data_IF_318221782867
#
_entry.id   IF_318221782867
#
_cell.length_a   1.000
_cell.length_b   1.000
_cell.length_c   1.000
_cell.angle_alpha   90.00
_cell.angle_beta   90.00
_cell.angle_gamma   90.00
#
_symmetry.space_group_name_H-M   'P 1'
#
loop_
_entity.id
_entity.type
_entity.pdbx_description
1 polymer ?
#
# COMPACT_ATOMS: atom_id res chain seq x y z
N UNK A 1 2.27 -19.51 1.12
CA UNK A 1 3.08 -20.38 -0.03
C UNK A 1 3.42 -19.10 -1.22
N UNK A 2 4.32 -18.33 -0.85
CA UNK A 2 4.85 -17.25 -2.15
C UNK A 2 4.11 -17.39 -3.65
N UNK A 3 3.51 -16.67 -4.49
CA UNK A 3 3.32 -16.81 -5.75
C UNK A 3 4.21 -15.75 -6.39
N UNK A 4 4.99 -16.15 -6.96
CA UNK A 4 6.33 -15.70 -7.75
C UNK A 4 5.79 -14.70 -8.78
N UNK A 5 4.93 -14.97 -9.54
CA UNK A 5 4.85 -14.61 -10.73
C UNK A 5 3.99 -13.31 -10.61
N UNK A 6 3.41 -12.77 -9.06
CA UNK A 6 2.62 -11.66 -8.47
C UNK A 6 4.03 -10.99 -7.78
N UNK A 7 5.19 -11.47 -7.16
CA UNK A 7 6.31 -10.37 -6.41
C UNK A 7 6.80 -9.21 -7.31
N UNK A 8 7.13 -8.46 -6.50
CA UNK A 8 7.56 -6.96 -7.05
C UNK A 8 9.28 -7.38 -7.25
N UNK A 9 9.75 -6.65 -8.41
CA UNK A 9 10.88 -6.48 -9.57
C UNK A 9 11.68 -5.47 -8.01
N UNK A 10 13.00 -6.46 -7.78
CA UNK A 10 13.52 -5.72 -6.96
C UNK A 10 13.82 -4.51 -6.63
N UNK A 11 14.01 -3.85 -7.93
CA UNK A 11 14.29 -2.82 -8.27
C UNK A 11 13.36 -1.49 -7.77
N UNK A 12 12.22 -1.84 -8.26
CA UNK A 12 10.94 -1.35 -8.16
C UNK A 12 10.77 -1.41 -6.43
N UNK A 13 10.74 -2.40 -5.64
CA UNK A 13 10.56 -2.59 -4.04
C UNK A 13 11.93 -1.52 -3.84
N UNK A 14 13.03 -1.64 -3.72
CA UNK A 14 13.97 -0.69 -3.16
C UNK A 14 13.52 0.96 -3.52
N UNK A 15 13.74 1.16 -4.75
CA UNK A 15 12.56 2.28 -5.24
C UNK A 15 11.80 2.71 -4.20
N UNK A 16 11.08 2.19 -4.08
CA UNK A 16 9.79 2.28 -3.32
C UNK A 16 10.15 2.71 -1.96
N UNK A 17 11.11 1.77 -1.00
CA UNK A 17 11.61 2.20 0.15
C UNK A 17 12.54 3.56 -0.02
N UNK A 18 12.94 3.71 -0.78
CA UNK A 18 14.02 4.68 -0.76
C UNK A 18 13.05 6.25 -1.19
N UNK A 19 12.00 5.82 -1.34
CA UNK A 19 10.50 6.56 -1.51
C UNK A 19 10.27 6.91 -0.35
N UNK A 20 10.20 6.16 0.28
CA UNK A 20 9.04 5.80 1.55
C UNK A 20 9.93 6.06 2.51
N UNK A 21 11.42 6.07 2.91
CA UNK A 21 12.08 6.44 4.07
C UNK A 21 13.23 7.87 3.50
N UNK A 22 13.34 8.16 2.42
CA UNK A 22 14.09 9.00 2.30
C UNK A 22 13.71 10.35 1.14
N UNK A 23 13.42 9.88 0.04
CA UNK A 23 12.79 10.97 -1.18
C UNK A 23 11.22 11.98 -0.66
N UNK A 24 10.31 11.33 0.01
CA UNK A 24 9.27 12.06 0.62
C UNK A 24 10.09 13.08 1.51
N UNK A 25 10.82 12.66 2.51
CA UNK A 25 11.77 13.82 3.35
C UNK A 25 12.33 14.64 2.66
N UNK A 26 12.98 14.00 1.69
CA UNK A 26 13.89 15.19 1.07
C UNK A 26 13.45 16.08 -0.12
N UNK A 27 12.38 15.95 -0.75
CA UNK A 27 11.22 16.80 -0.87
C UNK A 27 11.09 17.88 -0.05
N UNK A 28 10.24 17.58 1.06
CA UNK A 28 9.72 18.30 2.19
C UNK A 28 10.84 19.19 2.61
N UNK A 29 11.84 18.94 3.09
CA UNK A 29 13.02 19.51 3.49
C UNK A 29 13.53 20.44 2.52
N UNK A 30 13.81 20.18 1.45
CA UNK A 30 14.36 20.62 0.06
C UNK A 30 13.51 21.95 -0.12
N UNK A 31 12.17 21.58 -0.29
CA UNK A 31 11.08 22.44 -0.42
C UNK A 31 11.10 23.76 0.28
N UNK A 32 11.35 23.21 2.01
CA UNK A 32 11.66 24.29 3.17
C UNK A 32 12.69 25.13 2.79
N UNK A 33 13.85 24.52 2.23
CA UNK A 33 14.93 25.26 2.49
C UNK A 33 15.52 25.93 1.22
N UNK A 34 14.76 25.37 -0.23
CA UNK A 34 15.03 26.38 -1.20
C UNK A 34 14.01 27.92 -0.95
N UNK A 35 13.31 27.56 0.02
CA UNK A 35 12.02 28.66 0.27
C UNK A 35 11.95 29.36 1.44
N UNK A 36 13.70 28.82 1.79
CA UNK A 36 13.78 29.86 3.20
C UNK A 36 14.23 31.19 3.51
N UNK A 37 14.54 31.88 2.28
CA UNK A 37 14.22 33.16 2.07
C UNK A 37 12.99 34.00 2.11
N UNK A 38 12.03 33.35 2.25
CA UNK A 38 10.80 34.09 2.39
C UNK A 38 10.03 34.45 4.10
N UNK A 39 11.20 33.57 4.55
CA UNK A 39 11.33 33.51 5.91
C UNK A 39 12.69 34.65 6.32
N UNK A 40 13.39 34.49 5.64
CA UNK A 40 14.92 35.02 6.27
C UNK A 40 14.96 36.80 5.64
N UNK A 41 13.92 36.66 4.74
CA UNK A 41 13.94 38.58 4.37
C UNK A 41 12.72 39.30 5.56
N UNK A 42 11.72 38.09 6.41
CA UNK A 42 11.16 39.00 7.18
C UNK A 42 11.60 38.15 8.41
N UNK A 43 12.57 38.96 9.54
CA UNK A 43 12.99 38.00 10.49
C UNK A 43 12.27 37.98 12.00
N UNK A 44 11.12 38.67 12.18
CA UNK A 44 10.43 38.62 13.39
C UNK A 44 9.05 37.63 13.11
N UNK A 45 9.54 36.25 13.89
CA UNK A 45 8.78 35.54 14.41
C UNK A 45 7.39 35.69 14.53
N UNK A 46 7.33 36.93 15.45
CA UNK A 46 6.23 37.61 16.18
C UNK A 46 5.26 38.63 15.22
N UNK A 47 5.73 38.97 14.18
CA UNK A 47 4.87 40.60 14.41
C UNK A 47 4.28 40.54 12.25
N UNK A 48 4.83 39.61 11.68
CA UNK A 48 4.22 39.32 10.15
C UNK A 48 3.65 38.16 9.97
N UNK A 49 2.32 37.99 10.04
CA UNK A 49 1.26 37.06 8.92
C UNK A 49 1.82 36.69 8.13
N UNK A 50 2.08 38.03 7.09
CA UNK A 50 2.50 38.39 5.53
C UNK A 50 3.53 36.97 5.17
N UNK A 51 4.72 36.83 5.98
CA UNK A 51 5.97 36.09 5.82
C UNK A 51 5.79 34.70 5.73
N UNK A 52 5.43 34.41 6.76
CA UNK A 52 4.82 33.13 7.26
C UNK A 52 3.41 32.52 5.78
N UNK A 53 2.43 33.08 5.64
CA UNK A 53 1.49 32.79 4.52
C UNK A 53 2.39 32.69 3.23
N UNK A 54 3.66 33.54 2.88
CA UNK A 54 3.83 33.44 1.45
C UNK A 54 4.92 32.46 1.66
N UNK A 55 5.75 32.10 2.88
CA UNK A 55 6.21 30.48 3.20
C UNK A 55 5.84 29.68 2.53
N UNK A 56 4.55 29.45 3.61
CA UNK A 56 3.75 28.49 3.39
C UNK A 56 2.89 28.38 1.62
N UNK A 57 2.92 29.09 1.47
CA UNK A 57 2.41 29.09 -0.28
C UNK A 57 3.33 28.42 -1.38
N UNK A 58 4.37 28.88 -1.19
CA UNK A 58 5.41 28.67 -1.99
C UNK A 58 6.17 27.24 -1.45
N UNK A 59 5.82 26.94 -0.31
CA UNK A 59 6.56 25.44 0.46
C UNK A 59 5.33 24.46 0.08
N UNK A 60 3.99 24.45 0.14
CA UNK A 60 2.64 24.27 0.27
C UNK A 60 2.72 23.10 -0.72
N UNK A 61 2.82 23.11 -2.29
CA UNK A 61 3.23 22.54 -3.35
C UNK A 61 3.95 21.15 -3.26
N UNK A 62 5.44 21.57 -2.84
CA UNK A 62 6.58 20.81 -2.18
C UNK A 62 6.02 19.51 -1.15
N UNK A 63 5.34 20.21 -0.34
CA UNK A 63 4.88 19.58 0.85
C UNK A 63 3.41 18.89 0.30
N UNK A 64 2.97 18.79 -0.46
CA UNK A 64 2.12 18.09 -1.44
C UNK A 64 2.59 16.86 -2.17
N UNK A 65 3.58 17.27 -2.95
CA UNK A 65 4.13 16.51 -3.89
C UNK A 65 5.08 14.84 -2.67
N UNK A 66 5.69 15.73 -2.07
CA UNK A 66 6.27 15.25 -0.66
C UNK A 66 5.44 14.08 -0.13
N UNK A 67 3.86 14.25 0.61
CA UNK A 67 3.32 13.69 1.25
C UNK A 67 2.69 12.45 -0.03
N UNK A 68 2.18 13.06 -1.47
CA UNK A 68 1.70 12.03 -2.29
C UNK A 68 3.09 11.07 -2.64
N UNK A 69 3.86 11.24 -2.77
CA UNK A 69 5.02 10.07 -3.10
C UNK A 69 5.31 9.05 -1.85
N UNK A 70 4.94 9.41 -0.59
CA UNK A 70 4.74 8.87 0.10
C UNK A 70 3.49 8.17 0.23
N UNK A 71 2.46 9.15 0.50
CA UNK A 71 0.91 7.85 0.48
C UNK A 71 1.31 6.83 -0.96
N UNK A 72 1.70 7.32 -1.68
CA UNK A 72 2.04 6.20 -3.10
C UNK A 72 2.89 5.05 -2.62
N UNK A 73 4.35 5.17 -2.58
CA UNK A 73 5.00 4.52 -1.71
C UNK A 73 4.38 3.49 -0.49
N UNK A 74 4.05 3.89 0.49
CA UNK A 74 3.14 3.08 1.34
C UNK A 74 2.20 2.50 0.79
N UNK A 75 0.93 2.78 -0.32
CA UNK A 75 0.59 1.98 -1.10
C UNK A 75 1.29 0.99 -1.79
N UNK A 76 2.32 1.12 -2.33
CA UNK A 76 2.92 0.13 -3.43
C UNK A 76 3.45 -0.77 -2.43
N UNK A 77 4.19 -0.36 -1.29
CA UNK A 77 4.74 -1.40 -0.56
C UNK A 77 3.89 -2.41 0.10
N UNK A 78 3.21 -2.11 0.68
CA UNK A 78 1.91 -2.92 0.94
C UNK A 78 0.99 -3.84 0.22
N UNK A 79 0.82 -3.34 -1.29
CA UNK A 79 0.57 -3.43 -2.61
C UNK A 79 1.67 -5.59 -2.86
N UNK A 80 3.00 -4.87 -2.84
CA UNK A 80 3.81 -5.69 -3.63
C UNK A 80 4.07 -6.60 -2.44
N UNK A 81 3.65 -6.95 -0.88
CA UNK A 81 3.79 -8.09 -0.08
C UNK A 81 2.27 -8.57 -0.42
N UNK A 82 1.42 -7.62 -0.21
CA UNK A 82 0.25 -8.54 -0.66
C UNK A 82 -0.06 -9.32 -1.94
N UNK A 83 0.25 -8.96 -3.10
CA UNK A 83 0.47 -9.09 -4.60
C UNK A 83 1.58 -10.80 -4.12
N UNK A 84 2.29 -10.80 -3.44
CA UNK A 84 3.38 -11.79 -3.35
C UNK A 84 2.50 -13.20 -2.54
N UNK A 85 1.70 -13.26 -1.73
CA UNK A 85 0.98 -13.94 -1.21
C UNK A 85 -0.26 -14.43 -1.59
N UNK A 86 -0.84 -13.44 -2.64
CA UNK A 86 -2.01 -13.54 -3.07
C UNK A 86 -1.66 -14.39 -4.17
N UNK A 87 -3.02 -15.28 -4.92
CA UNK A 87 -3.03 -16.51 -5.44
C UNK A 87 -4.26 -15.33 -6.97
N UNK A 88 -5.23 -14.51 -6.50
CA UNK A 88 -5.98 -13.44 -7.69
C UNK A 88 -5.73 -12.30 -6.93
N UNK A 89 -5.67 -11.50 -7.38
CA UNK A 89 -5.90 -9.83 -7.06
C UNK A 89 -7.11 -9.19 -8.26
N UNK A 90 -7.36 -8.00 -8.16
CA UNK A 90 -7.93 -7.42 -8.97
C UNK A 90 -7.03 -6.23 -9.38
N UNK A 91 -7.50 -5.32 -10.61
CA UNK A 91 -6.75 -4.00 -10.81
C UNK A 91 -7.07 -3.08 -9.18
N UNK A 92 -6.56 -1.97 -9.66
CA UNK A 92 -6.57 -0.81 -8.89
C UNK A 92 -8.01 0.00 -9.44
N UNK A 93 -8.17 0.14 -8.31
CA UNK A 93 -9.64 0.73 -8.42
C UNK A 93 -10.36 1.89 -7.49
N UNK A 94 -10.97 3.37 -7.97
CA UNK A 94 -10.85 4.46 -6.62
C UNK A 94 -12.31 4.35 -6.12
N UNK A 95 -13.09 3.70 -6.46
CA UNK A 95 -14.39 3.29 -5.75
C UNK A 95 -14.43 1.96 -6.16
N UNK A 96 -15.16 1.61 -4.69
CA UNK A 96 -16.05 0.31 -4.15
C UNK A 96 -16.75 -0.49 -5.23
N UNK A 97 -17.13 0.42 -6.23
CA UNK A 97 -18.04 -0.33 -7.41
C UNK A 97 -17.60 -0.44 -8.32
N UNK A 98 -16.31 -0.17 -8.88
CA UNK A 98 -15.50 -0.59 -9.55
C UNK A 98 -14.51 -1.72 -9.43
N UNK A 99 -13.95 -1.89 -8.22
CA UNK A 99 -13.38 -2.73 -7.25
C UNK A 99 -14.03 -4.23 -7.04
N UNK A 100 -15.98 -3.69 -7.07
CA UNK A 100 -16.55 -4.95 -6.96
C UNK A 100 -17.03 -5.39 -8.22
N UNK A 101 -16.93 -4.85 -9.14
CA UNK A 101 -17.76 -5.25 -10.58
C UNK A 101 -16.34 -6.23 -11.33
N UNK A 102 -15.18 -5.84 -10.76
CA UNK A 102 -13.63 -6.70 -11.11
C UNK A 102 -13.47 -7.93 -10.14
N UNK A 103 -13.92 -8.00 -8.91
CA UNK A 103 -14.54 -9.06 -8.03
C UNK A 103 -15.45 -10.08 -8.69
N UNK A 104 -16.78 -9.63 -9.51
CA UNK A 104 -17.64 -10.42 -9.96
C UNK A 104 -16.80 -10.94 -10.93
N UNK A 105 -16.22 -10.10 -11.95
CA UNK A 105 -15.79 -10.42 -13.19
C UNK A 105 -15.27 -11.66 -13.20
N UNK A 106 -14.26 -12.00 -12.37
CA UNK A 106 -13.51 -13.01 -11.88
C UNK A 106 -14.00 -14.28 -11.72
N UNK A 107 -14.10 -15.47 -13.12
CA UNK A 107 -14.93 -16.78 -13.19
C UNK A 107 -13.75 -17.41 -12.60
N UNK A 108 -12.88 -17.67 -12.45
CA UNK A 108 -11.63 -18.79 -12.16
C UNK A 108 -12.00 -18.79 -10.33
N UNK A 109 -12.22 -17.75 -9.95
CA UNK A 109 -12.71 -17.91 -8.03
C UNK A 109 -13.44 -16.63 -7.99
N UNK A 110 -14.37 -17.07 -7.65
CA UNK A 110 -15.77 -16.07 -7.29
C UNK A 110 -15.22 -15.50 -5.97
N UNK A 111 -15.57 -14.21 -5.70
CA UNK A 111 -15.32 -13.69 -4.77
C UNK A 111 -17.08 -13.53 -4.06
N UNK A 112 -17.11 -13.93 -2.88
CA UNK A 112 -18.42 -13.25 -1.83
C UNK A 112 -18.37 -12.07 -1.70
N UNK A 113 -18.96 -11.51 -2.63
CA UNK A 113 -19.29 -10.21 -3.20
C UNK A 113 -20.71 -9.85 -2.03
N UNK A 114 -21.49 -10.42 -1.82
CA UNK A 114 -22.67 -10.34 -0.82
C UNK A 114 -22.22 -10.09 0.80
N UNK A 115 -21.36 -11.31 1.03
CA UNK A 115 -21.32 -11.10 2.48
C UNK A 115 -19.64 -10.14 2.60
N UNK A 116 -18.92 -9.59 1.64
CA UNK A 116 -18.11 -8.37 1.98
C UNK A 116 -18.90 -7.33 2.13
N UNK A 117 -20.26 -6.88 1.32
CA UNK A 117 -20.46 -6.03 1.12
C UNK A 117 -21.71 -5.73 2.53
N UNK A 118 -22.20 -6.89 2.80
CA UNK A 118 -23.15 -6.95 4.43
C UNK A 118 -21.88 -6.56 5.68
N UNK A 119 -20.71 -6.85 5.03
CA UNK A 119 -20.01 -7.22 6.69
C UNK A 119 -18.83 -5.50 6.33
N UNK A 120 -19.23 -4.83 5.24
CA UNK A 120 -18.70 -3.78 5.22
C UNK A 120 -17.66 -3.06 4.29
N UNK A 121 -17.55 -2.38 2.95
CA UNK A 121 -16.19 -2.37 2.46
C UNK A 121 -16.03 -0.98 2.01
N UNK A 122 -14.61 -0.27 1.92
CA UNK A 122 -13.94 0.72 2.00
C UNK A 122 -14.92 1.60 0.57
N UNK A 123 -15.48 2.85 0.76
CA UNK A 123 -15.88 3.54 -0.11
C UNK A 123 -15.46 4.00 -1.48
N UNK A 124 -14.05 4.49 -1.13
CA UNK A 124 -12.95 5.74 -2.03
C UNK A 124 -12.22 5.53 -1.53
N UNK A 125 -10.72 5.58 -2.53
CA UNK A 125 -9.44 5.50 -2.34
C UNK A 125 -8.69 4.83 -3.38
N UNK A 126 -7.26 4.31 -3.26
CA UNK A 126 -6.92 3.76 -4.26
C UNK A 126 -7.10 2.08 -3.28
N UNK A 127 -8.29 1.88 -4.33
CA UNK A 127 -8.60 0.38 -3.91
C UNK A 127 -8.31 -1.06 -4.23
N UNK A 128 -7.66 -2.03 -3.40
CA UNK A 128 -7.34 -3.33 -4.38
C UNK A 128 -7.88 -4.76 -3.63
N UNK A 129 -8.13 -5.36 -4.23
CA UNK A 129 -8.55 -6.79 -3.60
C UNK A 129 -7.58 -7.77 -3.73
N UNK A 130 -7.05 -8.44 -3.05
CA UNK A 130 -6.47 -9.79 -2.92
C UNK A 130 -7.03 -11.08 -2.29
N UNK A 131 -6.91 -12.04 -2.64
CA UNK A 131 -6.98 -13.63 -2.67
C UNK A 131 -5.61 -14.07 -1.54
N UNK A 132 -5.64 -13.94 -0.26
CA UNK A 132 -4.83 -14.87 0.44
C UNK A 132 -5.09 -16.22 0.67
N UNK A 133 -3.55 -16.96 0.87
CA UNK A 133 -4.13 -18.29 0.68
C UNK A 133 -3.62 -18.46 1.78
N UNK A 134 -4.52 -19.29 2.83
CA UNK A 134 -3.78 -19.93 4.20
C UNK A 134 -3.00 -21.25 3.76
N UNK A 135 -2.09 -21.57 3.50
CA UNK A 135 -1.14 -22.95 4.28
C UNK A 135 0.08 -22.25 4.36
N UNK A 136 0.71 -22.31 5.29
CA UNK A 136 1.76 -22.87 6.00
C UNK A 136 0.80 -24.75 6.30
N UNK A 137 1.61 -25.74 5.53
CA UNK A 137 1.09 -26.82 5.95
C UNK A 137 2.03 -28.38 6.24
N UNK A 138 1.36 -28.92 7.31
CA UNK A 138 1.65 -29.87 7.48
C UNK A 138 0.96 -30.99 6.85
N UNK A 139 1.61 -31.70 5.64
CA UNK A 139 0.43 -32.76 5.17
C UNK A 139 -0.09 -32.70 4.21
N UNK A 140 -1.13 -33.75 4.25
CA UNK A 140 -2.22 -34.41 3.02
C UNK A 140 -3.22 -33.74 2.39
N UNK A 141 -3.65 -32.13 3.45
CA UNK A 141 -5.15 -31.96 3.03
C UNK A 141 -5.20 -30.90 2.29
N UNK A 142 -6.04 -30.57 0.81
CA UNK A 142 -6.42 -29.91 0.39
C UNK A 142 -6.56 -28.52 0.43
N UNK A 143 -5.62 -27.36 -0.96
CA UNK A 143 -6.15 -25.81 -0.43
C UNK A 143 -7.31 -25.39 -0.23
N UNK A 144 -7.23 -24.32 0.64
CA UNK A 144 -8.45 -23.45 1.09
C UNK A 144 -7.78 -21.92 0.84
N UNK A 145 -8.91 -20.81 0.28
CA UNK A 145 -8.32 -19.42 0.56
C UNK A 145 -8.91 -19.36 1.93
N UNK A 146 -7.77 -18.74 2.92
CA UNK A 146 -8.53 -18.46 4.23
C UNK A 146 -8.84 -16.99 4.45
N UNK A 147 -8.18 -15.88 3.52
CA UNK A 147 -8.77 -14.32 3.68
C UNK A 147 -8.70 -13.81 2.55
N UNK A 148 -10.05 -13.03 2.19
CA UNK A 148 -9.72 -12.09 1.31
C UNK A 148 -9.55 -10.39 1.70
N UNK A 149 -8.00 -9.48 1.24
CA UNK A 149 -7.90 -8.72 1.84
C UNK A 149 -8.09 -7.43 0.62
N UNK A 150 -8.58 -6.22 1.24
CA UNK A 150 -9.12 -5.22 0.23
C UNK A 150 -8.40 -4.09 0.91
N UNK A 151 -6.82 -3.66 0.47
CA UNK A 151 -6.37 -2.60 0.70
C UNK A 151 -6.81 -1.40 0.22
N UNK A 152 -6.94 -0.09 1.11
CA UNK A 152 -7.35 1.25 0.62
C UNK A 152 -6.04 1.83 1.18
N UNK A 153 -5.29 3.01 0.42
CA UNK A 153 -4.66 3.96 0.18
C UNK A 153 -5.31 5.21 -0.08
N UNK A 154 -5.14 6.33 1.21
CA UNK A 154 -5.34 7.62 0.73
C UNK A 154 -4.67 8.35 -0.15
N UNK A 155 -5.18 9.20 -0.83
CA UNK A 155 -3.92 10.42 -1.31
C UNK A 155 -3.11 11.40 -0.25
N UNK A 156 -2.22 12.21 0.04
CA UNK A 156 -1.92 12.68 0.90
C UNK A 156 -1.42 12.27 2.33
N UNK A 157 -2.33 10.95 2.48
CA UNK A 157 -2.16 10.42 3.51
C UNK A 157 -0.96 9.58 3.73
N UNK A 158 0.20 9.01 4.17
CA UNK A 158 0.89 7.70 4.49
C UNK A 158 0.33 6.77 5.05
N UNK A 159 -1.16 6.78 5.26
CA UNK A 159 -1.68 5.32 5.72
C UNK A 159 -2.28 4.84 5.07
N UNK A 160 -2.41 3.39 5.04
CA UNK A 160 -3.30 2.50 4.38
C UNK A 160 -4.13 1.49 5.62
N UNK A 161 -5.02 1.42 4.90
CA UNK A 161 -6.35 0.49 6.10
C UNK A 161 -6.03 -0.55 4.93
N UNK A 162 -6.08 -1.42 5.90
CA UNK A 162 -6.39 -3.32 5.42
C UNK A 162 -7.83 -3.80 5.96
N UNK A 163 -9.09 -4.20 4.95
CA UNK A 163 -10.21 -4.73 5.42
C UNK A 163 -10.15 -6.08 5.36
N UNK A 164 -9.91 -6.81 6.13
CA UNK A 164 -9.06 -8.68 6.14
C UNK A 164 -10.64 -9.35 6.42
N UNK A 165 -11.31 -10.06 5.75
CA UNK A 165 -12.30 -10.81 5.75
C UNK A 165 -12.06 -12.71 5.91
N UNK A 166 -12.34 -13.07 7.18
CA UNK A 166 -11.96 -14.68 7.01
C UNK A 166 -12.95 -15.30 6.39
N UNK A 167 -12.53 -15.84 5.30
CA UNK A 167 -13.40 -16.93 4.60
C UNK A 167 -13.41 -18.48 4.98
N UNK A 168 -14.69 -19.06 5.06
CA UNK A 168 -14.58 -20.43 6.29
C UNK A 168 -15.34 -21.14 4.62
N UNK A 169 -14.80 -21.55 3.87
CA UNK A 169 -15.26 -21.99 2.83
C UNK A 169 -15.60 -21.14 1.30
N UNK A 170 -16.63 -20.63 1.29
CA UNK A 170 -17.30 -20.04 -0.06
C UNK A 170 -17.55 -18.64 0.47
N UNK A 171 -17.98 -18.79 1.71
CA UNK A 171 -18.49 -17.52 2.38
C UNK A 171 -17.77 -16.71 3.27
N UNK A 172 -17.51 -15.29 3.43
CA UNK A 172 -17.18 -14.34 4.90
C UNK A 172 -18.43 -14.60 5.83
N UNK A 173 -16.93 -14.64 6.91
CA UNK A 173 -17.34 -14.75 7.94
C UNK A 173 -17.48 -13.36 8.95
N UNK A 174 -16.13 -13.18 8.69
CA UNK A 174 -15.63 -12.12 9.65
C UNK A 174 -15.16 -10.91 8.78
N UNK A 175 -15.07 -9.59 9.89
CA UNK A 175 -14.15 -8.54 9.00
C UNK A 175 -13.21 -8.16 10.44
N UNK A 176 -12.15 -7.83 9.79
CA UNK A 176 -10.99 -7.37 10.68
C UNK A 176 -10.39 -6.08 10.05
N UNK A 177 -9.99 -4.96 10.78
CA UNK A 177 -9.36 -3.85 10.18
C UNK A 177 -8.06 -3.83 10.67
N UNK A 178 -6.59 -3.41 9.53
CA UNK A 178 -5.70 -2.94 10.27
C UNK A 178 -4.87 -1.75 9.58
N UNK A 179 -4.26 -1.27 9.99
CA UNK A 179 -4.27 -0.02 9.68
C UNK A 179 -1.71 -0.03 9.38
N UNK A 180 -1.47 0.47 8.42
CA UNK A 180 -0.24 0.91 8.11
C UNK A 180 0.33 2.00 8.05
N UNK A 181 1.18 2.45 8.46
CA UNK A 181 1.05 3.87 8.50
C UNK A 181 2.82 3.99 8.61
N UNK A 182 3.33 5.23 8.31
CA UNK A 182 4.73 5.26 8.54
C UNK A 182 4.68 6.16 10.26
N UNK A 183 5.74 5.60 11.17
CA UNK A 183 7.30 4.96 10.57
C UNK A 183 7.26 3.43 10.22
N UNK A 184 5.90 2.76 10.53
CA UNK A 184 5.85 1.70 10.53
C UNK A 184 6.75 0.68 9.03
N UNK A 185 7.58 -0.33 9.39
CA UNK A 185 8.16 -1.03 7.98
C UNK A 185 7.11 -1.60 7.67
N UNK A 186 6.40 -1.07 6.51
CA UNK A 186 5.33 -1.92 6.41
C UNK A 186 5.53 -3.94 6.09
N UNK A 187 6.33 -4.03 5.74
CA UNK A 187 6.79 -5.53 5.28
C UNK A 187 6.73 -6.36 6.80
N UNK A 188 7.29 -5.63 7.76
CA UNK A 188 7.57 -6.33 9.19
C UNK A 188 5.83 -5.83 9.77
N UNK A 189 4.95 -5.31 9.73
CA UNK A 189 3.75 -4.98 9.84
C UNK A 189 3.09 -5.69 9.94
N UNK A 190 3.12 -6.14 8.31
CA UNK A 190 2.07 -6.94 7.49
C UNK A 190 2.61 -8.48 8.02
N UNK A 191 4.05 -8.65 8.30
CA UNK A 191 4.24 -10.33 8.47
C UNK A 191 3.82 -10.41 9.81
N UNK A 192 3.35 -9.38 10.72
CA UNK A 192 3.13 -9.75 12.36
C UNK A 192 1.33 -9.80 12.00
N UNK A 193 0.33 -9.29 10.90
CA UNK A 193 -1.03 -9.35 10.81
C UNK A 193 -1.06 -10.44 10.27
N UNK A 194 -0.44 -11.28 9.38
CA UNK A 194 -0.53 -12.64 8.63
C UNK A 194 0.24 -13.33 8.82
N UNK A 195 1.23 -13.38 9.62
CA UNK A 195 2.61 -14.63 10.17
C UNK A 195 2.95 -15.38 8.76
N UNK A 196 2.47 -14.76 7.77
CA UNK A 196 3.66 -14.83 6.65
C UNK A 196 5.03 -14.35 6.40
N UNK A 197 6.24 -15.42 6.13
CA UNK A 197 7.44 -14.29 6.63
C UNK A 197 7.53 -13.01 4.69
N UNK A 198 8.51 -12.39 5.28
CA UNK A 198 8.64 -11.16 4.22
C UNK A 198 9.22 -11.64 3.42
N UNK A 199 9.31 -11.81 2.34
CA UNK A 199 10.46 -12.70 1.03
C UNK A 199 10.53 -11.69 -0.14
N UNK A 200 11.56 -11.27 0.07
CA UNK A 200 12.18 -10.35 -1.28
C UNK A 200 13.34 -11.47 -1.96
N UNK A 201 12.74 -11.03 -3.36
CA UNK A 201 13.67 -11.92 -4.41
C UNK A 201 14.21 -11.56 -5.66
N UNK A 202 15.29 -11.50 -5.64
CA UNK A 202 16.12 -11.29 -7.15
C UNK A 202 15.74 -11.85 -8.04
N UNK A 203 14.79 -11.27 -8.64
CA UNK A 203 15.09 -11.26 -10.20
C UNK A 203 15.66 -10.23 -11.17
N UNK A 204 17.39 -10.28 -10.92
CA UNK A 204 18.20 -9.68 -12.07
C UNK A 204 19.59 -10.05 -11.63
N UNK A 205 20.00 -11.41 -11.13
CA UNK A 205 21.67 -11.63 -10.84
C UNK A 205 21.68 -13.10 -11.75
N UNK A 206 21.71 -13.12 -12.85
CA UNK A 206 21.91 -14.25 -13.43
C UNK A 206 20.96 -14.45 -14.67
N UNK A 207 21.78 -13.77 -15.92
CA UNK A 207 21.09 -13.82 -17.14
C UNK A 207 21.41 -13.32 -18.30
N UNK A 208 23.06 -12.95 -18.05
CA UNK A 208 23.89 -12.70 -19.67
C UNK A 208 24.03 -14.03 -20.23
N UNK A 209 23.59 -13.82 -22.08
CA UNK A 209 23.84 -14.96 -22.53
C UNK A 209 25.09 -14.75 -23.17
N UNK A 210 25.95 -15.98 -22.96
CA UNK A 210 27.64 -15.97 -23.01
C UNK A 210 28.26 -16.89 -22.29
N UNK A 211 27.65 -17.83 -22.78
CA UNK A 211 28.76 -18.81 -22.76
C UNK A 211 29.47 -19.00 -24.13
#
# INVERSE_FOLDING_TARGET
MAYYEHAPEYGAYILMMLCYFIFSWVIIVLGAYINREALIKNPSFGEIPHGKKVFLKKWAPWLLIGLLLWSFSTFKLTDYYLSTYSFEMTGTHFTASSLLEDMKSNERYRFDVEGIQKLGIPHYGLLKGYKLQDSVREGLITKRVGQIVILQGYPLVPVVKLYIYEVNGRQVKSLRTAYIFFPQSPGGRLSAIFNFPFEMFFWQAGGGPGA
#
